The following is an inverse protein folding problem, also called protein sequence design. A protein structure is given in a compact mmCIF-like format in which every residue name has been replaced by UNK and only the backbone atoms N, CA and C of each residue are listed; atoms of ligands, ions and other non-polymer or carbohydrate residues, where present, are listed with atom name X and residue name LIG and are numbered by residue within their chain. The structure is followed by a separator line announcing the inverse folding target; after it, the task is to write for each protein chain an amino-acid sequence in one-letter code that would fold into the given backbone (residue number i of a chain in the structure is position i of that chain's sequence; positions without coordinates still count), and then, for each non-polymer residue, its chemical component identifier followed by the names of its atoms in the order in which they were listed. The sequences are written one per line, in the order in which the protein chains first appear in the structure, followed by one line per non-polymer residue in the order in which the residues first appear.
data_IF_150114332063
#
_entry.id   IF_150114332063
#
_cell.length_a   1.000
_cell.length_b   1.000
_cell.length_c   1.000
_cell.angle_alpha   90.00
_cell.angle_beta   90.00
_cell.angle_gamma   90.00
#
_symmetry.space_group_name_H-M   'P 1'
#
loop_
_entity.id
_entity.type
_entity.pdbx_description
1 polymer ?
#
# COMPACT_ATOMS: atom_id res chain seq x y z
N UNK A 1 18.93 9.31 42.18
CA UNK A 1 18.84 10.27 40.61
C UNK A 1 17.35 10.03 39.92
N UNK A 2 16.51 10.37 40.40
CA UNK A 2 15.00 10.33 40.11
C UNK A 2 14.79 11.92 38.86
N UNK A 3 14.70 11.33 37.42
CA UNK A 3 15.00 11.76 36.56
C UNK A 3 13.64 12.20 36.26
N UNK A 4 13.14 13.47 36.76
CA UNK A 4 11.64 14.12 36.80
C UNK A 4 11.70 14.31 35.38
N UNK A 5 10.71 13.27 34.66
CA UNK A 5 10.35 13.74 33.78
C UNK A 5 9.07 14.72 33.52
N UNK A 6 9.54 16.31 33.58
CA UNK A 6 8.39 17.09 33.78
C UNK A 6 7.70 17.62 32.44
N UNK A 7 6.86 18.32 33.17
CA UNK A 7 5.38 18.25 32.42
C UNK A 7 5.94 18.44 30.61
N UNK A 8 7.14 19.21 30.54
CA UNK A 8 7.12 18.82 28.98
C UNK A 8 7.20 17.82 28.32
N UNK A 9 7.89 16.84 29.01
CA UNK A 9 7.75 15.13 28.49
C UNK A 9 6.41 14.78 27.84
N UNK A 10 5.84 14.70 29.14
CA UNK A 10 4.53 14.50 28.75
C UNK A 10 3.73 15.01 27.80
N UNK A 11 3.90 16.61 27.23
CA UNK A 11 3.56 17.36 26.52
C UNK A 11 4.37 17.38 24.91
N UNK A 12 5.24 16.67 25.02
CA UNK A 12 5.94 16.40 23.79
C UNK A 12 5.49 15.09 23.12
N UNK A 13 5.45 14.18 24.33
CA UNK A 13 4.87 12.85 23.85
C UNK A 13 3.33 12.59 22.86
N UNK A 14 2.72 13.93 24.44
CA UNK A 14 0.88 14.14 23.13
C UNK A 14 1.42 14.31 22.32
N UNK A 15 2.30 15.54 21.67
CA UNK A 15 2.11 16.11 20.72
C UNK A 15 2.48 15.22 19.26
N UNK A 16 3.51 14.37 20.07
CA UNK A 16 3.82 13.23 18.89
C UNK A 16 2.75 12.51 18.34
N UNK A 17 2.25 12.02 19.40
CA UNK A 17 0.97 10.81 19.55
C UNK A 17 0.24 11.52 18.46
N UNK A 18 -0.32 12.75 18.56
CA UNK A 18 -1.13 13.64 17.49
C UNK A 18 -0.92 13.82 16.14
N UNK A 19 0.61 13.98 15.88
CA UNK A 19 1.00 13.78 14.89
C UNK A 19 0.97 12.38 14.30
N UNK A 20 1.39 11.40 15.07
CA UNK A 20 1.11 9.81 14.67
C UNK A 20 -0.25 9.25 14.23
N UNK A 21 -1.30 10.01 14.81
CA UNK A 21 -2.79 9.65 14.70
C UNK A 21 -2.88 10.49 13.26
N UNK A 22 -2.86 11.78 13.37
CA UNK A 22 -3.32 12.13 12.32
C UNK A 22 -2.67 11.78 10.99
N UNK A 23 -1.39 11.35 10.89
CA UNK A 23 -0.69 10.49 9.79
C UNK A 23 -1.60 9.25 9.37
N UNK A 24 -1.52 8.25 10.51
CA UNK A 24 -2.59 7.48 10.69
C UNK A 24 -4.15 7.89 9.83
N UNK A 25 -4.75 8.40 10.22
CA UNK A 25 -5.80 9.05 9.37
C UNK A 25 -5.79 9.32 8.34
N UNK A 26 -4.59 10.20 7.62
CA UNK A 26 -4.64 10.39 6.28
C UNK A 26 -4.23 9.41 5.52
N UNK A 27 -3.35 8.69 5.93
CA UNK A 27 -3.24 7.70 5.29
C UNK A 27 -4.51 6.42 5.20
N UNK A 28 -4.98 6.12 6.01
CA UNK A 28 -6.39 5.59 6.69
C UNK A 28 -7.83 6.17 5.36
N UNK A 29 -8.16 7.57 5.42
CA UNK A 29 -8.71 8.13 4.83
C UNK A 29 -8.46 7.86 3.20
N UNK A 30 -6.85 7.80 2.33
CA UNK A 30 -6.34 7.62 1.36
C UNK A 30 -6.82 6.18 0.53
N UNK A 31 -6.63 5.52 1.46
CA UNK A 31 -6.71 3.68 1.60
C UNK A 31 -8.38 3.74 1.57
N UNK A 32 -9.14 4.63 2.00
CA UNK A 32 -10.36 3.79 2.12
C UNK A 32 -10.82 4.59 0.90
N UNK A 33 -10.40 5.51 0.16
CA UNK A 33 -10.98 6.50 -0.91
C UNK A 33 -10.66 5.79 -2.55
N UNK A 34 -9.51 5.06 -1.80
CA UNK A 34 -9.02 4.45 -3.17
C UNK A 34 -9.13 3.11 -3.19
N UNK A 35 -9.86 2.62 -2.09
CA UNK A 35 -10.73 0.84 -1.96
C UNK A 35 -12.28 2.07 -2.93
N UNK A 36 -12.46 2.76 -2.46
CA UNK A 36 -14.39 3.18 -2.40
C UNK A 36 -14.43 3.50 -3.92
N UNK A 37 -13.23 4.08 -4.75
CA UNK A 37 -13.24 3.68 -6.00
C UNK A 37 -12.87 2.58 -6.62
N UNK A 38 -12.07 1.78 -6.07
CA UNK A 38 -12.50 -0.21 -6.68
C UNK A 38 -13.66 -0.72 -6.59
N UNK A 39 -14.76 -0.01 -5.39
CA UNK A 39 -15.98 -0.86 -5.30
C UNK A 39 -16.86 0.02 -6.23
N UNK A 40 -17.07 1.35 -6.86
CA UNK A 40 -17.63 2.00 -7.52
C UNK A 40 -17.35 1.69 -9.13
N UNK A 41 -16.01 0.94 -9.45
CA UNK A 41 -15.86 0.20 -11.15
C UNK A 41 -16.46 -1.26 -10.65
N UNK A 42 -17.36 -1.70 -11.05
CA UNK A 42 -18.10 -3.22 -10.70
C UNK A 42 -17.30 -4.09 -11.20
N UNK A 43 -16.09 -4.15 -10.16
CA UNK A 43 -15.48 -6.02 -10.53
C UNK A 43 -15.54 -6.42 -8.86
N UNK A 44 -16.27 -7.52 -9.32
CA UNK A 44 -16.84 -8.41 -8.33
C UNK A 44 -15.34 -9.50 -8.01
N UNK A 45 -15.42 -9.06 -6.61
CA UNK A 45 -14.32 -10.06 -6.42
C UNK A 45 -12.47 -9.82 -5.64
N UNK A 46 -11.87 -9.66 -4.55
CA UNK A 46 -10.52 -9.83 -4.11
C UNK A 46 -10.07 -10.86 -4.36
N UNK A 47 -10.35 -11.96 -5.73
CA UNK A 47 -9.62 -13.08 -6.08
C UNK A 47 -8.28 -12.65 -6.36
N UNK A 48 -7.59 -12.79 -5.08
CA UNK A 48 -6.34 -13.27 -5.05
C UNK A 48 -5.11 -11.86 -5.66
N UNK A 49 -4.53 -10.95 -4.88
CA UNK A 49 -3.66 -10.42 -6.25
C UNK A 49 -3.02 -11.03 -7.27
N UNK A 50 -3.73 -10.04 -8.33
CA UNK A 50 -3.04 -10.71 -9.90
C UNK A 50 -1.63 -10.44 -9.66
N UNK A 51 -0.83 -11.72 -9.71
CA UNK A 51 1.01 -11.21 -10.00
C UNK A 51 1.57 -10.56 -11.22
N UNK A 52 0.38 -9.71 -11.88
CA UNK A 52 0.45 -8.26 -12.89
C UNK A 52 0.54 -7.01 -12.18
N UNK A 53 -0.28 -7.04 -10.88
CA UNK A 53 -0.37 -5.90 -9.69
C UNK A 53 0.97 -6.08 -9.34
N UNK A 54 1.63 -6.86 -8.64
CA UNK A 54 2.58 -7.21 -7.89
C UNK A 54 3.85 -6.85 -8.96
N UNK A 55 4.14 -7.12 -10.17
CA UNK A 55 5.14 -7.28 -11.10
C UNK A 55 5.18 -5.33 -11.97
N UNK A 56 4.08 -5.02 -12.00
CA UNK A 56 3.56 -3.33 -12.15
C UNK A 56 3.86 -2.44 -11.14
N UNK A 57 4.16 -2.89 -9.84
CA UNK A 57 4.52 -2.12 -8.57
C UNK A 57 5.84 -2.12 -8.33
N UNK A 58 6.52 -3.69 -8.78
CA UNK A 58 8.62 -3.39 -9.36
C UNK A 58 8.70 -2.81 -10.15
N UNK A 59 7.84 -2.93 -11.21
CA UNK A 59 8.41 -2.41 -12.82
C UNK A 59 8.23 -0.66 -12.34
N UNK A 60 7.29 -0.23 -11.32
CA UNK A 60 7.42 1.32 -11.16
C UNK A 60 8.12 1.80 -10.71
N UNK A 61 8.30 0.86 -9.37
CA UNK A 61 10.10 0.99 -8.41
C UNK A 61 11.05 1.28 -9.15
N UNK A 62 11.12 0.39 -10.69
CA UNK A 62 12.65 0.48 -11.37
C UNK A 62 13.22 -0.97 -10.83
N UNK A 63 12.85 -1.88 -10.21
CA UNK A 63 13.42 -3.06 -9.74
C UNK A 63 13.16 -3.98 -11.27
N UNK A 64 12.14 -3.98 -11.63
CA UNK A 64 11.89 -4.76 -12.89
C UNK A 64 12.49 -4.41 -14.32
N UNK A 65 13.57 -4.78 -15.19
CA UNK A 65 13.61 -4.33 -16.70
C UNK A 65 12.80 -4.47 -17.02
N UNK A 66 12.41 -3.41 -17.99
CA UNK A 66 11.40 -3.88 -19.49
C UNK A 66 10.85 -5.08 -20.25
N UNK A 67 12.27 -5.55 -20.34
CA UNK A 67 12.38 -7.15 -20.57
C UNK A 67 12.14 -8.20 -19.93
N UNK A 68 12.15 -7.94 -18.58
CA UNK A 68 11.85 -9.06 -17.44
C UNK A 68 10.38 -9.38 -17.20
N UNK A 69 10.05 -7.63 -17.65
CA UNK A 69 8.39 -7.47 -17.06
C UNK A 69 7.06 -8.26 -18.26
N UNK A 70 7.71 -8.22 -19.49
CA UNK A 70 7.09 -8.38 -20.51
C UNK A 70 7.11 -9.99 -20.56
N UNK A 71 8.53 -10.57 -20.52
CA UNK A 71 8.50 -11.89 -20.73
C UNK A 71 7.53 -12.84 -19.16
N UNK A 72 7.65 -11.96 -18.44
CA UNK A 72 6.80 -12.68 -17.06
C UNK A 72 5.37 -12.75 -17.53
N UNK A 73 5.13 -11.53 -18.06
CA UNK A 73 3.28 -11.27 -18.09
C UNK A 73 3.28 -12.04 -19.59
N UNK A 74 4.12 -12.68 -20.27
CA UNK A 74 3.36 -13.10 -21.47
C UNK A 74 3.61 -14.61 -20.55
N UNK A 75 4.18 -15.35 -20.31
CA UNK A 75 4.17 -16.39 -19.20
C UNK A 75 2.68 -16.64 -18.43
N UNK A 76 2.55 -15.60 -17.65
CA UNK A 76 1.56 -15.19 -16.91
C UNK A 76 -0.21 -15.20 -17.72
N UNK A 77 -0.24 -15.00 -18.66
CA UNK A 77 -1.21 -15.16 -19.95
C UNK A 77 -1.30 -16.12 -20.51
N UNK A 78 -0.32 -16.91 -20.95
CA UNK A 78 -0.15 -18.14 -21.66
C UNK A 78 -0.66 -19.06 -20.54
N UNK A 79 -0.75 -19.24 -19.20
CA UNK A 79 -1.28 -20.11 -18.02
C UNK A 79 -2.57 -19.96 -17.67
N UNK A 80 -3.28 -18.24 -18.14
CA UNK A 80 -4.66 -18.05 -18.13
C UNK A 80 -5.47 -18.44 -19.12
N UNK A 81 -4.63 -19.12 -19.96
CA UNK A 81 -5.79 -20.06 -21.13
C UNK A 81 -5.37 -21.48 -20.66
N UNK A 82 -6.63 -21.81 -19.64
CA UNK A 82 -6.82 -23.23 -20.38
C UNK A 82 -7.84 -23.16 -21.06
N UNK A 83 -8.24 -24.57 -21.95
CA UNK A 83 -9.14 -24.56 -22.80
C UNK A 83 -10.97 -24.51 -22.03
#
# INVERSE_FOLDING_TARGET
MMYGYGPGFVWMLVFSLVWIALVVLIIWAVVRLVQDQRVRRGDPEPRVDEPEEILARRYARGELGTEEYQRMRAELGERRRPD
#
